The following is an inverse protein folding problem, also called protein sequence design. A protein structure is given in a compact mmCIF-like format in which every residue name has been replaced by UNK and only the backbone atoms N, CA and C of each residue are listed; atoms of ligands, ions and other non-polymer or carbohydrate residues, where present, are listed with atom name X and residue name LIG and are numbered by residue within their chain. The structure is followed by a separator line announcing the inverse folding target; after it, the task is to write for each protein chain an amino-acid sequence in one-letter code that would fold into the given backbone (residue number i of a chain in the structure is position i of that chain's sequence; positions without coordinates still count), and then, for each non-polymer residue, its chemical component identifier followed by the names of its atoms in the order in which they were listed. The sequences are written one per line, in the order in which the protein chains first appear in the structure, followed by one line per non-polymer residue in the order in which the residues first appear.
data_IF_343116067442
#
_entry.id   IF_343116067442
#
_cell.length_a   1.000
_cell.length_b   1.000
_cell.length_c   1.000
_cell.angle_alpha   90.00
_cell.angle_beta   90.00
_cell.angle_gamma   90.00
#
_symmetry.space_group_name_H-M   'P 1'
#
loop_
_entity.id
_entity.type
_entity.pdbx_description
1 polymer ?
#
# COMPACT_ATOMS: atom_id res chain seq x y z
N UNK A 1 14.48 17.88 -8.72
CA UNK A 1 13.70 16.52 -9.08
C UNK A 1 13.47 16.42 -7.75
N UNK A 2 12.85 15.17 -7.62
CA UNK A 2 12.45 14.52 -5.75
C UNK A 2 13.32 12.89 -6.16
N UNK A 3 13.96 12.67 -5.37
CA UNK A 3 14.01 11.20 -5.45
C UNK A 3 12.99 10.54 -4.54
N UNK A 4 11.83 9.85 -5.15
CA UNK A 4 11.27 8.66 -4.58
C UNK A 4 11.36 7.28 -4.21
N UNK A 5 11.45 7.18 -2.85
CA UNK A 5 11.96 5.06 -2.56
C UNK A 5 10.88 4.47 -2.06
N UNK A 6 10.55 3.09 -2.35
CA UNK A 6 9.62 2.72 -2.42
C UNK A 6 9.98 1.22 -1.79
N UNK A 7 10.12 1.34 -0.31
CA UNK A 7 10.75 -0.29 0.42
C UNK A 7 9.66 -0.69 0.89
N UNK A 8 10.10 -2.01 -0.61
CA UNK A 8 9.16 -3.58 -0.53
C UNK A 8 9.91 -4.48 0.41
N UNK A 9 9.51 -5.64 1.00
CA UNK A 9 9.92 -6.57 1.41
C UNK A 9 11.22 -7.27 1.16
N UNK A 10 11.08 -7.27 -0.24
CA UNK A 10 12.31 -8.09 -1.02
C UNK A 10 13.00 -7.16 -1.70
N UNK A 11 12.24 -6.15 -2.43
CA UNK A 11 12.92 -5.15 -3.02
C UNK A 11 12.82 -3.78 -2.88
N UNK A 12 13.98 -2.64 -2.65
CA UNK A 12 13.77 -1.35 -2.93
C UNK A 12 13.61 -0.94 -4.00
N UNK A 13 12.90 0.27 -4.38
CA UNK A 13 12.66 0.92 -5.56
C UNK A 13 13.05 1.87 -5.50
N UNK A 14 13.98 3.28 -6.44
CA UNK A 14 14.39 4.20 -6.28
C UNK A 14 13.97 4.77 -7.72
N UNK A 15 13.73 6.10 -7.30
CA UNK A 15 13.17 6.79 -9.06
C UNK A 15 13.60 8.35 -8.74
N UNK A 16 13.83 9.48 -10.01
CA UNK A 16 13.98 10.38 -9.75
C UNK A 16 12.13 10.75 -10.83
N UNK A 17 11.89 12.13 -9.85
CA UNK A 17 10.72 12.52 -10.49
C UNK A 17 10.61 13.71 -10.64
N UNK A 18 9.81 14.22 -11.70
CA UNK A 18 10.06 15.57 -12.17
C UNK A 18 8.56 15.81 -12.53
N UNK A 19 7.89 16.22 -11.92
CA UNK A 19 6.47 16.59 -12.17
C UNK A 19 5.61 15.31 -12.03
N UNK A 20 5.03 15.21 -12.69
CA UNK A 20 4.32 13.62 -12.54
C UNK A 20 4.75 12.35 -13.50
N UNK A 21 5.87 12.96 -13.46
CA UNK A 21 6.33 11.71 -14.35
C UNK A 21 7.66 11.03 -13.39
N UNK A 22 8.29 9.52 -13.44
CA UNK A 22 9.37 8.95 -13.69
C UNK A 22 10.63 8.95 -14.44
N UNK A 23 11.64 9.87 -14.41
CA UNK A 23 12.57 9.64 -15.29
C UNK A 23 13.33 8.56 -15.65
N UNK A 24 13.80 8.37 -14.14
CA UNK A 24 14.92 6.93 -14.51
C UNK A 24 14.57 6.27 -12.92
N UNK A 25 14.86 4.90 -13.02
CA UNK A 25 14.36 4.02 -11.66
C UNK A 25 15.92 2.93 -11.66
N UNK A 26 15.94 2.37 -10.54
CA UNK A 26 16.51 1.92 -9.97
C UNK A 26 16.61 0.96 -8.44
N UNK A 27 16.93 -0.48 -8.60
CA UNK A 27 15.90 -1.27 -8.12
C UNK A 27 17.27 -2.24 -7.49
N UNK A 28 17.55 -2.08 -5.52
CA UNK A 28 18.05 -2.36 -5.16
C UNK A 28 17.43 -3.62 -4.12
N UNK A 29 18.05 -5.11 -3.49
CA UNK A 29 17.68 -5.80 -2.44
C UNK A 29 17.39 -5.02 -1.72
N UNK A 30 16.16 -5.53 -0.79
CA UNK A 30 15.83 -5.09 0.71
C UNK A 30 16.43 -5.93 1.75
N UNK A 31 17.93 -5.55 1.86
CA UNK A 31 18.37 -6.49 2.68
C UNK A 31 19.36 -5.98 3.95
N UNK A 32 18.80 -6.96 5.49
CA UNK A 32 19.16 -5.97 6.39
C UNK A 32 20.08 -6.73 7.33
N UNK A 33 21.70 -7.00 7.05
CA UNK A 33 23.12 -6.91 7.87
C UNK A 33 23.01 -5.55 8.92
N UNK A 34 22.74 -5.95 9.96
CA UNK A 34 23.15 -5.23 11.07
C UNK A 34 24.75 -5.40 11.65
N UNK A 35 25.75 -4.31 10.75
CA UNK A 35 26.55 -4.76 11.33
C UNK A 35 27.18 -4.59 12.70
N UNK A 36 28.08 -4.90 13.32
CA UNK A 36 28.49 -4.76 14.82
C UNK A 36 29.05 -3.95 15.18
N UNK A 37 28.22 -2.52 16.01
CA UNK A 37 28.67 -1.31 16.38
C UNK A 37 28.24 -0.30 15.63
N UNK A 38 27.13 -0.60 14.64
CA UNK A 38 26.79 0.24 13.67
C UNK A 38 24.66 0.44 13.98
N UNK A 39 24.33 1.62 13.97
CA UNK A 39 22.93 1.70 14.00
C UNK A 39 22.44 0.67 13.06
N UNK A 40 21.47 -0.07 13.54
CA UNK A 40 20.50 -0.68 12.72
C UNK A 40 19.58 -0.11 12.21
N UNK A 41 19.89 -1.04 9.88
CA UNK A 41 19.52 -0.65 9.35
C UNK A 41 20.89 0.63 8.57
N UNK A 42 21.84 0.76 8.91
CA UNK A 42 23.04 1.62 8.30
C UNK A 42 23.25 1.26 6.48
N UNK A 43 23.85 -0.37 7.21
CA UNK A 43 24.39 -0.87 5.70
C UNK A 43 23.29 -0.41 4.57
N UNK A 44 21.78 -0.88 4.95
CA UNK A 44 20.84 -0.52 4.02
C UNK A 44 20.98 1.31 3.63
N UNK A 45 21.18 1.65 4.23
CA UNK A 45 20.92 3.23 3.95
C UNK A 45 22.21 3.78 3.26
N UNK A 46 23.30 2.71 3.38
CA UNK A 46 24.79 3.04 2.86
C UNK A 46 24.18 2.41 1.08
N UNK A 47 23.43 1.35 1.13
CA UNK A 47 22.97 0.72 0.03
C UNK A 47 22.34 1.73 -0.99
N UNK A 48 21.02 2.15 -0.28
CA UNK A 48 20.27 3.38 -0.41
C UNK A 48 21.23 4.24 -1.38
N UNK A 49 21.74 5.18 -0.52
CA UNK A 49 22.60 6.43 -0.61
C UNK A 49 23.21 6.14 -1.82
N UNK A 50 24.03 5.00 -2.32
CA UNK A 50 25.34 4.93 -3.81
C UNK A 50 23.79 4.62 -4.48
N UNK A 51 23.26 4.11 -4.47
CA UNK A 51 21.80 4.02 -5.60
C UNK A 51 21.35 4.91 -6.00
N UNK A 52 21.35 5.89 -5.07
CA UNK A 52 20.18 7.37 -5.26
C UNK A 52 21.86 8.34 -6.03
N UNK A 53 23.01 8.14 -5.40
CA UNK A 53 23.97 8.71 -6.09
C UNK A 53 24.02 8.47 -7.87
N UNK A 54 24.14 7.59 -7.96
CA UNK A 54 24.29 6.93 -9.06
C UNK A 54 22.87 7.34 -10.19
N UNK A 55 21.89 7.09 -9.55
CA UNK A 55 20.85 8.01 -10.35
C UNK A 55 20.74 9.28 -9.99
N UNK A 56 21.30 10.19 -9.45
CA UNK A 56 21.65 11.43 -9.52
C UNK A 56 22.93 11.57 -10.39
N UNK A 57 23.80 11.16 -10.37
CA UNK A 57 24.86 11.26 -11.70
C UNK A 57 24.83 10.77 -12.99
N UNK A 58 23.29 10.31 -13.18
CA UNK A 58 23.41 9.77 -14.66
C UNK A 58 22.22 11.13 -15.58
N UNK A 59 21.18 10.97 -14.29
CA UNK A 59 19.91 11.78 -14.85
C UNK A 59 19.84 13.23 -14.18
N UNK A 60 20.92 13.72 -12.91
CA UNK A 60 20.75 14.94 -12.31
C UNK A 60 19.90 15.09 -11.85
N UNK A 61 20.09 15.83 -10.23
CA UNK A 61 20.01 16.55 -9.16
C UNK A 61 18.63 16.16 -8.63
N UNK A 62 18.64 15.53 -7.69
CA UNK A 62 17.34 15.88 -6.60
C UNK A 62 16.98 17.10 -5.20
N UNK A 63 16.54 17.30 -4.87
CA UNK A 63 16.17 18.46 -4.07
C UNK A 63 15.95 17.98 -3.08
N UNK A 64 15.31 16.79 -2.80
CA UNK A 64 14.50 16.07 -2.00
C UNK A 64 14.42 14.60 -1.63
N UNK A 65 13.67 13.63 -1.17
CA UNK A 65 13.98 12.65 -0.73
C UNK A 65 12.60 12.01 -0.33
N UNK A 66 11.82 11.68 -0.72
CA UNK A 66 10.49 11.01 -0.10
C UNK A 66 10.87 9.43 0.12
N UNK A 67 10.19 8.73 0.91
CA UNK A 67 10.40 7.51 1.53
C UNK A 67 9.39 7.15 2.04
N UNK A 68 8.53 5.80 1.12
CA UNK A 68 7.75 5.15 1.42
C UNK A 68 7.88 3.59 2.01
N UNK A 69 7.51 3.21 3.37
CA UNK A 69 8.15 2.01 3.77
C UNK A 69 6.88 1.29 4.82
N UNK A 70 7.17 0.03 4.74
CA UNK A 70 5.95 -0.06 5.36
C UNK A 70 6.43 0.30 7.38
N UNK A 71 5.03 0.47 8.13
CA UNK A 71 5.38 1.20 9.38
C UNK A 71 6.24 2.21 9.38
N UNK A 72 6.01 2.92 8.33
CA UNK A 72 7.19 4.25 8.43
C UNK A 72 5.99 5.53 9.27
N UNK A 73 7.05 5.80 10.12
CA UNK A 73 5.98 7.09 10.98
C UNK A 73 6.76 8.53 10.60
N UNK A 74 5.49 9.32 9.70
CA UNK A 74 6.57 10.78 9.59
C UNK A 74 7.26 11.61 10.51
N UNK A 75 6.02 11.66 11.95
CA UNK A 75 6.58 12.48 12.90
C UNK A 75 8.14 11.97 13.41
N UNK A 76 8.49 10.59 13.57
CA UNK A 76 9.79 10.03 13.69
C UNK A 76 10.84 10.27 12.44
N UNK A 77 10.45 10.67 11.52
CA UNK A 77 11.46 9.78 10.20
C UNK A 77 12.15 8.28 10.18
N UNK A 78 11.00 7.49 10.82
CA UNK A 78 12.04 5.56 11.22
C UNK A 78 10.70 5.21 10.64
N UNK A 79 11.01 3.92 10.66
CA UNK A 79 10.38 2.54 10.49
C UNK A 79 10.76 1.37 11.61
N UNK A 80 9.61 0.82 12.76
CA UNK A 80 9.87 0.02 13.78
C UNK A 80 8.75 -1.38 13.07
N UNK A 81 9.63 -2.40 13.93
CA UNK A 81 9.07 -3.97 13.61
C UNK A 81 8.26 -3.78 12.09
N UNK A 82 8.49 -3.33 11.17
CA UNK A 82 7.69 -4.27 9.80
C UNK A 82 7.52 -5.29 9.34
N UNK A 83 6.46 -5.42 9.56
CA UNK A 83 6.37 -7.40 9.40
C UNK A 83 7.20 -8.13 8.50
N UNK A 84 7.53 -7.74 7.55
CA UNK A 84 7.69 -7.67 5.81
C UNK A 84 8.94 -7.86 6.12
N UNK A 85 10.52 -6.03 7.01
CA UNK A 85 11.46 -6.42 6.34
C UNK A 85 12.49 -7.04 7.81
N UNK A 86 14.02 -7.19 7.69
CA UNK A 86 14.33 -8.13 7.91
C UNK A 86 14.54 -7.01 10.01
N UNK A 87 14.81 -6.17 9.59
CA UNK A 87 14.73 -5.27 11.25
C UNK A 87 14.23 -5.28 12.31
N UNK A 88 14.22 -5.70 13.09
CA UNK A 88 13.80 -6.04 14.76
C UNK A 88 13.32 -4.77 15.24
N UNK A 89 14.18 -3.97 15.30
CA UNK A 89 14.52 -2.77 15.91
C UNK A 89 14.29 -1.71 14.89
N UNK A 90 13.70 -0.37 15.86
CA UNK A 90 13.90 1.22 14.93
C UNK A 90 14.83 1.31 14.10
N UNK A 91 14.58 1.71 12.86
CA UNK A 91 15.64 2.16 11.88
C UNK A 91 15.29 3.94 11.96
N UNK A 92 16.22 4.81 11.68
CA UNK A 92 15.82 6.16 11.91
C UNK A 92 16.38 6.59 10.63
N UNK A 93 15.61 6.21 9.11
CA UNK A 93 16.05 5.87 8.27
C UNK A 93 16.23 7.37 7.45
N UNK A 94 15.61 8.23 7.56
CA UNK A 94 15.49 9.63 7.13
C UNK A 94 16.28 10.09 7.75
N UNK A 95 16.42 10.40 8.91
CA UNK A 95 18.24 11.22 9.16
C UNK A 95 19.36 10.52 8.61
N UNK A 96 19.29 9.35 8.59
CA UNK A 96 20.24 8.88 8.09
C UNK A 96 20.58 8.45 6.05
N UNK A 97 19.45 8.90 6.04
CA UNK A 97 19.36 9.81 4.51
C UNK A 97 19.88 10.87 4.19
N UNK A 98 19.37 11.49 5.20
CA UNK A 98 19.66 13.09 5.26
C UNK A 98 21.24 12.71 5.53
N UNK A 99 21.96 12.50 6.76
CA UNK A 99 23.40 12.61 6.80
C UNK A 99 23.80 12.35 5.55
N UNK A 100 23.48 11.47 4.46
CA UNK A 100 24.50 10.73 3.36
C UNK A 100 24.46 11.30 2.26
N UNK A 101 23.16 11.97 1.83
CA UNK A 101 23.00 12.81 0.97
C UNK A 101 22.62 14.42 0.97
N UNK A 102 23.34 15.01 1.85
CA UNK A 102 22.77 16.23 1.72
C UNK A 102 21.67 16.53 2.00
N UNK A 103 20.39 16.03 1.38
CA UNK A 103 19.25 16.58 1.06
C UNK A 103 18.42 16.35 2.34
N UNK A 104 16.46 17.23 2.27
CA UNK A 104 15.82 16.78 3.01
C UNK A 104 15.17 15.98 2.91
N UNK A 105 15.05 14.80 3.71
CA UNK A 105 14.00 13.30 3.68
C UNK A 105 12.69 13.75 4.14
N UNK A 106 11.54 12.80 3.55
CA UNK A 106 10.61 13.21 4.44
C UNK A 106 10.40 11.01 4.30
N UNK A 107 9.97 10.82 5.42
CA UNK A 107 9.76 9.17 5.42
C UNK A 107 7.88 8.99 6.19
N UNK A 108 7.38 8.15 5.73
CA UNK A 108 5.61 7.47 5.68
C UNK A 108 5.60 5.97 5.31
N UNK A 109 4.51 6.44 5.72
CA UNK A 109 3.82 4.76 5.81
C UNK A 109 3.58 4.10 4.11
N UNK A 110 3.55 3.23 3.98
CA UNK A 110 3.79 2.75 1.98
C UNK A 110 2.24 3.19 1.45
N UNK A 111 1.41 2.65 2.60
CA UNK A 111 -0.23 3.06 2.10
C UNK A 111 -0.06 4.64 1.40
N UNK A 112 0.25 5.20 2.97
CA UNK A 112 -0.14 6.38 2.65
C UNK A 112 0.42 7.76 1.63
N UNK A 113 1.97 6.91 1.66
CA UNK A 113 2.34 7.33 0.46
C UNK A 113 1.55 7.13 -0.96
N UNK A 114 0.95 5.87 -1.04
CA UNK A 114 -0.05 5.55 -1.98
C UNK A 114 -1.01 6.42 -2.29
N UNK A 115 -1.57 6.72 -1.15
CA UNK A 115 -2.42 7.61 -1.15
C UNK A 115 -2.70 9.08 -1.00
N UNK A 116 -1.13 9.92 -1.06
CA UNK A 116 -0.75 11.25 -1.72
C UNK A 116 -0.49 10.74 -3.17
N UNK A 117 0.32 9.97 -3.63
CA UNK A 117 0.56 9.46 -5.19
C UNK A 117 -1.20 9.48 -5.64
N UNK A 118 -2.14 8.44 -5.61
CA UNK A 118 -3.18 8.85 -5.90
C UNK A 118 -3.87 10.52 -6.06
N UNK A 119 -3.69 10.53 -5.16
CA UNK A 119 -4.42 11.83 -4.61
C UNK A 119 -3.93 13.77 -5.67
N UNK A 120 -2.26 13.52 -5.93
CA UNK A 120 -1.40 14.60 -7.04
C UNK A 120 -1.51 14.11 -8.16
N UNK A 121 -0.82 12.22 -8.51
CA UNK A 121 -0.74 12.16 -9.69
C UNK A 121 -2.20 11.00 -10.84
N UNK A 122 -2.89 10.51 -9.55
CA UNK A 122 -3.40 9.51 -10.01
C UNK A 122 -5.10 10.02 -9.90
N UNK A 123 -5.87 8.85 -9.53
CA UNK A 123 -7.29 8.74 -9.84
C UNK A 123 -7.98 10.02 -8.47
N UNK A 124 -7.21 10.22 -7.69
CA UNK A 124 -7.67 10.99 -7.11
C UNK A 124 -7.73 12.58 -7.25
N UNK A 125 -7.29 13.18 -8.15
CA UNK A 125 -6.90 14.28 -8.76
C UNK A 125 -7.93 14.81 -8.11
N UNK A 126 -8.34 16.47 -7.59
CA UNK A 126 -9.17 17.43 -7.79
C UNK A 126 -10.16 16.93 -6.71
N UNK A 127 -9.79 16.08 -5.65
CA UNK A 127 -10.70 15.74 -4.46
C UNK A 127 -9.90 16.25 -3.16
N UNK A 128 -11.12 16.87 -2.25
CA UNK A 128 -10.51 16.91 -1.05
C UNK A 128 -10.70 15.96 -0.40
N UNK A 129 -11.33 14.97 -0.65
CA UNK A 129 -11.62 13.70 0.57
C UNK A 129 -11.55 12.39 -0.59
N UNK A 130 -10.79 12.04 -0.12
CA UNK A 130 -10.35 10.37 -1.06
C UNK A 130 -9.62 8.98 0.12
N UNK A 131 -10.16 7.94 -0.37
CA UNK A 131 -9.37 6.83 0.21
C UNK A 131 -8.97 6.22 -0.81
N UNK A 132 -7.70 5.91 -0.37
CA UNK A 132 -7.54 5.14 -0.96
C UNK A 132 -6.92 3.97 0.07
N UNK A 133 -7.24 2.15 -0.94
CA UNK A 133 -6.95 0.96 -0.13
C UNK A 133 -5.76 0.45 -1.08
N UNK A 134 -4.69 -0.31 -0.58
CA UNK A 134 -4.09 -0.80 -0.95
C UNK A 134 -4.00 -2.37 -0.75
N UNK A 135 -4.05 -3.45 -1.97
CA UNK A 135 -4.87 -4.68 -1.73
C UNK A 135 -3.58 -5.72 -1.90
N UNK A 136 -2.90 -6.15 -1.50
CA UNK A 136 -1.69 -6.96 -1.78
C UNK A 136 -1.47 -7.92 -0.82
N UNK A 137 -0.05 -7.97 -0.67
CA UNK A 137 0.29 -9.04 0.90
C UNK A 137 -0.51 -8.96 2.48
N UNK A 138 -1.24 -7.44 2.47
CA UNK A 138 -1.90 -7.14 3.62
C UNK A 138 -2.85 -6.32 2.71
N UNK A 139 -3.50 -5.22 3.63
CA UNK A 139 -4.42 -4.40 3.22
C UNK A 139 -4.31 -3.13 3.97
N UNK A 140 -3.40 -2.21 3.15
CA UNK A 140 -3.40 -0.58 3.78
C UNK A 140 -3.90 0.37 3.10
N UNK A 141 -4.67 1.64 3.79
CA UNK A 141 -4.70 2.49 3.41
C UNK A 141 -4.55 3.95 3.52
N UNK A 142 -5.29 4.88 2.96
CA UNK A 142 -4.65 6.26 3.41
C UNK A 142 -5.95 7.18 3.02
N UNK A 143 -6.08 7.64 3.88
CA UNK A 143 -7.46 8.86 3.68
C UNK A 143 -6.63 10.56 3.70
N UNK A 144 -7.10 10.92 2.51
CA UNK A 144 -7.03 12.49 2.38
C UNK A 144 -8.47 13.09 2.95
N UNK A 145 -8.66 14.07 4.02
CA UNK A 145 -9.76 14.60 4.54
C UNK A 145 -8.96 16.12 4.51
N UNK A 146 -10.17 16.89 3.94
CA UNK A 146 -9.91 18.27 3.43
C UNK A 146 -8.52 18.58 2.86
N UNK A 147 -8.34 18.04 2.10
CA UNK A 147 -6.90 17.96 1.18
C UNK A 147 -5.64 17.56 1.96
N UNK A 148 -5.79 17.00 3.29
CA UNK A 148 -4.85 16.39 4.22
C UNK A 148 -4.94 15.15 4.54
N UNK A 149 -3.37 14.45 4.49
CA UNK A 149 -3.51 13.35 4.82
C UNK A 149 -3.60 12.55 6.60
N UNK A 150 -4.91 12.44 6.77
CA UNK A 150 -4.92 11.70 7.78
C UNK A 150 -3.78 10.84 8.43
N UNK A 151 -3.35 11.57 10.07
CA UNK A 151 -1.99 10.82 10.11
C UNK A 151 -2.25 11.03 12.01
N UNK A 152 -3.03 11.04 12.43
CA UNK A 152 -3.36 11.07 14.17
C UNK A 152 -2.61 11.49 14.84
N UNK A 153 -1.99 11.52 15.93
CA UNK A 153 -1.18 12.63 17.05
C UNK A 153 -0.16 11.69 16.96
N UNK A 154 0.17 10.01 16.70
CA UNK A 154 1.00 8.85 16.18
C UNK A 154 1.59 8.69 15.16
N UNK A 155 1.16 9.28 14.23
CA UNK A 155 1.18 9.21 12.37
C UNK A 155 0.56 7.94 11.89
N UNK A 156 -0.23 7.10 12.95
CA UNK A 156 -0.56 5.69 12.52
C UNK A 156 -2.51 5.76 11.96
N UNK A 157 -2.74 6.69 12.00
CA UNK A 157 -4.41 6.32 11.51
C UNK A 157 -4.41 5.88 10.01
N UNK A 158 -5.86 5.66 9.61
CA UNK A 158 -6.45 4.91 8.62
C UNK A 158 -6.03 3.69 8.53
N UNK A 159 -5.63 2.95 9.69
CA UNK A 159 -5.31 1.11 9.65
C UNK A 159 -6.94 0.85 8.89
N UNK A 160 -7.30 0.74 7.96
CA UNK A 160 -8.60 0.18 7.80
C UNK A 160 -8.76 -1.43 7.87
N UNK A 161 -7.32 -1.81 7.15
CA UNK A 161 -7.07 -3.83 7.62
C UNK A 161 -7.14 -3.94 8.76
N UNK A 162 -6.86 -3.16 9.63
CA UNK A 162 -6.81 -3.94 11.03
C UNK A 162 -8.42 -3.34 11.37
N UNK A 163 -9.30 -3.18 10.99
CA UNK A 163 -10.83 -2.76 11.41
C UNK A 163 -11.11 -4.29 11.57
N UNK A 164 -12.05 -4.80 12.73
CA UNK A 164 -12.40 -5.98 13.11
C UNK A 164 -13.80 -6.61 12.17
N UNK A 165 -13.70 -7.62 11.02
CA UNK A 165 -14.62 -7.46 9.75
C UNK A 165 -15.67 -8.38 10.53
N UNK A 166 -15.16 -9.71 10.94
CA UNK A 166 -15.79 -11.21 11.70
C UNK A 166 -15.12 -10.84 13.46
N UNK A 167 -16.11 -10.77 14.27
CA UNK A 167 -15.79 -11.44 15.53
C UNK A 167 -15.71 -13.18 15.83
N UNK A 168 -14.29 -12.70 16.33
CA UNK A 168 -13.54 -14.04 16.48
C UNK A 168 -13.08 -15.01 15.35
N UNK A 169 -12.92 -14.28 14.43
CA UNK A 169 -12.35 -14.72 12.90
C UNK A 169 -10.70 -15.18 12.84
N UNK A 170 -10.53 -15.33 11.68
CA UNK A 170 -9.21 -15.67 11.38
C UNK A 170 -8.43 -15.04 12.27
N UNK A 171 -6.99 -15.29 12.47
CA UNK A 171 -5.96 -14.90 13.70
C UNK A 171 -5.21 -14.20 11.87
N UNK A 172 -4.82 -13.04 12.52
CA UNK A 172 -4.65 -11.73 11.65
C UNK A 172 -2.87 -11.91 12.58
N UNK A 173 -1.82 -11.31 11.50
CA UNK A 173 -0.35 -10.97 12.03
C UNK A 173 -0.39 -10.07 13.39
N UNK A 174 -1.21 -9.09 13.24
CA UNK A 174 -1.08 -8.00 14.65
C UNK A 174 -1.76 -8.85 15.58
N UNK A 175 -2.06 -9.98 15.88
CA UNK A 175 -2.22 -10.39 17.03
C UNK A 175 -3.58 -10.73 17.80
N UNK A 176 -4.88 -10.20 16.59
CA UNK A 176 -5.51 -10.01 17.31
C UNK A 176 -6.75 -10.89 16.08
N UNK A 177 -8.00 -11.20 16.04
CA UNK A 177 -8.78 -12.00 14.99
C UNK A 177 -9.62 -11.29 14.38
N UNK A 178 -10.18 -11.77 13.42
CA UNK A 178 -11.23 -11.27 12.45
C UNK A 178 -10.79 -10.11 11.86
N UNK A 179 -9.48 -9.37 11.79
CA UNK A 179 -9.08 -8.32 11.12
C UNK A 179 -9.45 -8.72 9.08
N UNK A 180 -10.59 -7.19 8.62
CA UNK A 180 -10.56 -7.47 7.47
C UNK A 180 -9.59 -7.95 6.47
N UNK A 181 -8.39 -7.30 6.87
CA UNK A 181 -6.79 -7.77 6.03
C UNK A 181 -6.70 -9.68 5.76
N UNK A 182 -7.03 -10.30 6.67
CA UNK A 182 -7.36 -11.64 7.07
C UNK A 182 -8.36 -12.41 5.99
N UNK A 183 -9.31 -11.49 5.25
CA UNK A 183 -10.35 -11.70 4.47
C UNK A 183 -9.72 -11.26 2.96
N UNK A 184 -9.07 -9.96 2.62
CA UNK A 184 -8.80 -9.63 1.62
C UNK A 184 -7.39 -9.46 0.98
N UNK A 185 -7.04 -10.28 1.85
CA UNK A 185 -5.04 -10.36 1.38
C UNK A 185 -5.20 -10.86 0.32
N UNK A 186 -3.87 -11.43 -0.13
CA UNK A 186 -3.70 -12.33 -1.00
C UNK A 186 -3.39 -13.47 -0.38
N UNK A 187 -2.93 -13.63 1.19
CA UNK A 187 -3.39 -14.79 2.13
C UNK A 187 -4.77 -14.78 2.61
N UNK A 188 -5.58 -14.26 2.56
CA UNK A 188 -7.21 -14.18 2.72
C UNK A 188 -7.88 -14.55 1.96
N UNK A 189 -7.14 -14.22 0.38
CA UNK A 189 -7.64 -14.95 -0.86
C UNK A 189 -7.32 -16.60 -0.87
N UNK A 190 -6.27 -16.86 -0.38
CA UNK A 190 -5.72 -18.16 -0.44
C UNK A 190 -6.49 -19.01 0.63
N UNK A 191 -6.63 -18.57 1.69
CA UNK A 191 -7.46 -19.28 2.53
C UNK A 191 -8.64 -19.61 2.17
N UNK A 192 -8.98 -18.68 1.70
CA UNK A 192 -11.05 -18.60 1.18
C UNK A 192 -11.08 -19.68 0.21
N UNK A 193 -9.86 -19.41 -0.61
CA UNK A 193 -10.00 -20.53 -1.69
C UNK A 193 -9.82 -21.99 -1.64
N UNK A 194 -8.38 -22.19 -0.52
CA UNK A 194 -8.32 -23.61 0.35
C UNK A 194 -9.69 -24.10 0.50
N UNK A 195 -10.50 -23.20 1.54
CA UNK A 195 -11.82 -23.66 2.34
C UNK A 195 -12.65 -24.14 0.69
N UNK A 196 -12.91 -23.30 0.34
CA UNK A 196 -13.79 -23.83 -0.86
C UNK A 196 -13.69 -24.85 -2.18
N UNK A 197 -12.47 -25.08 -2.69
CA UNK A 197 -11.77 -25.97 -3.56
C UNK A 197 -11.89 -27.65 -3.10
N UNK A 198 -12.18 -28.03 -3.99
CA UNK A 198 -12.11 -29.46 -3.66
C UNK A 198 -10.51 -29.91 -3.89
N UNK A 199 -9.83 -29.77 -5.01
CA UNK A 199 -8.35 -29.59 -5.55
C UNK A 199 -7.96 -28.28 -5.41
N UNK A 200 -6.95 -28.09 -4.35
CA UNK A 200 -6.21 -26.38 -3.54
C UNK A 200 -5.04 -26.68 -4.17
N UNK A 201 -4.67 -27.58 -5.44
CA UNK A 201 -3.09 -27.38 -5.93
C UNK A 201 -3.06 -26.21 -6.75
N UNK A 202 -4.10 -24.65 -7.60
CA UNK A 202 -3.70 -23.40 -7.30
C UNK A 202 -2.88 -22.69 -6.76
N UNK A 203 -3.23 -23.30 -5.60
CA UNK A 203 -2.06 -22.42 -4.34
C UNK A 203 -0.53 -23.08 -4.11
N UNK A 204 -0.27 -23.79 -4.73
CA UNK A 204 1.31 -24.38 -5.36
C UNK A 204 1.96 -23.34 -5.93
N UNK A 205 1.13 -22.33 -6.69
CA UNK A 205 1.41 -20.94 -7.10
C UNK A 205 1.64 -20.64 -6.26
N UNK A 206 2.28 -19.00 -6.19
CA UNK A 206 2.19 -17.79 -5.52
C UNK A 206 1.29 -16.96 -5.62
N UNK A 207 0.70 -15.97 -5.04
CA UNK A 207 -0.01 -14.48 -5.41
C UNK A 207 -1.40 -15.46 -5.29
N UNK A 208 -2.34 -14.42 -6.20
CA UNK A 208 -3.76 -14.57 -6.66
C UNK A 208 -3.87 -15.04 -7.81
N UNK A 209 -2.80 -14.67 -8.85
CA UNK A 209 -2.72 -14.68 -10.22
C UNK A 209 -3.33 -16.19 -10.81
N UNK A 210 -2.99 -17.30 -10.59
CA UNK A 210 -3.86 -18.49 -10.08
C UNK A 210 -4.86 -18.73 -10.33
N UNK A 211 -5.62 -18.14 -9.49
CA UNK A 211 -6.77 -17.88 -8.82
C UNK A 211 -7.51 -17.33 -9.98
N UNK A 212 -7.08 -15.61 -10.03
CA UNK A 212 -7.97 -15.24 -10.88
C UNK A 212 -8.05 -16.04 -12.67
N UNK A 213 -6.89 -16.18 -13.27
CA UNK A 213 -7.01 -17.62 -14.15
C UNK A 213 -8.41 -18.43 -14.24
N UNK A 214 -8.08 -18.62 -13.44
CA UNK A 214 -8.77 -19.94 -13.17
C UNK A 214 -10.56 -19.85 -12.84
N UNK A 215 -10.57 -18.65 -12.32
CA UNK A 215 -12.07 -17.73 -12.01
C UNK A 215 -12.50 -17.63 -13.69
N UNK A 216 -11.83 -16.76 -14.20
CA UNK A 216 -11.59 -16.90 -15.89
C UNK A 216 -12.78 -18.10 -16.30
N UNK A 217 -11.80 -19.06 -16.14
CA UNK A 217 -11.54 -20.65 -17.01
C UNK A 217 -13.06 -20.66 -16.44
N UNK A 218 -13.86 -20.62 -15.47
CA UNK A 218 -14.87 -20.75 -14.67
C UNK A 218 -15.22 -22.00 -13.70
N UNK A 219 -14.12 -21.80 -13.09
CA UNK A 219 -13.67 -22.72 -11.77
C UNK A 219 -14.81 -21.81 -10.79
N UNK A 220 -15.28 -22.44 -10.44
CA UNK A 220 -16.49 -21.95 -8.76
C UNK A 220 -16.31 -21.55 -8.34
N UNK A 221 -15.00 -22.31 -7.40
CA UNK A 221 -14.49 -21.44 -5.87
C UNK A 221 -13.75 -20.65 -6.34
N UNK A 222 -12.79 -20.71 -7.37
CA UNK A 222 -12.34 -19.22 -7.56
C UNK A 222 -13.15 -17.76 -7.61
N UNK A 223 -14.49 -18.30 -8.55
CA UNK A 223 -15.21 -16.92 -8.45
C UNK A 223 -15.77 -16.60 -7.49
N UNK A 224 -16.51 -17.84 -6.74
CA UNK A 224 -16.73 -17.60 -5.30
C UNK A 224 -15.69 -16.94 -4.11
N UNK A 225 -14.34 -17.10 -4.49
CA UNK A 225 -13.04 -16.63 -3.62
C UNK A 225 -13.26 -15.02 -3.90
N UNK A 226 -13.27 -14.26 -5.10
CA UNK A 226 -13.50 -13.00 -5.46
C UNK A 226 -14.86 -12.37 -5.08
N UNK A 227 -15.94 -13.26 -4.90
CA UNK A 227 -17.01 -12.60 -4.59
C UNK A 227 -16.84 -12.44 -2.96
N UNK A 228 -16.61 -13.70 -2.23
CA UNK A 228 -16.48 -13.23 -0.68
C UNK A 228 -15.16 -12.27 -0.59
N UNK A 229 -14.08 -12.04 -1.67
CA UNK A 229 -13.41 -11.02 -0.73
C UNK A 229 -14.16 -9.47 -1.19
N UNK A 230 -14.64 -9.71 -2.02
CA UNK A 230 -15.72 -8.43 -1.93
C UNK A 230 -16.41 -7.73 -1.51
N UNK A 231 -17.03 -9.28 -0.86
CA UNK A 231 -18.25 -9.16 0.35
C UNK A 231 -17.64 -8.24 1.61
N UNK A 232 -16.51 -8.89 1.75
CA UNK A 232 -15.31 -8.42 3.34
C UNK A 232 -15.10 -6.92 2.88
N UNK A 233 -14.37 -6.89 1.76
CA UNK A 233 -13.96 -5.44 1.26
C UNK A 233 -15.13 -4.45 1.15
N UNK A 234 -16.28 -4.76 0.81
CA UNK A 234 -17.53 -3.34 1.21
C UNK A 234 -17.80 -3.64 2.10
N UNK A 235 -17.85 -4.33 3.18
CA UNK A 235 -18.16 -3.88 5.02
C UNK A 235 -17.07 -2.90 5.24
N UNK A 236 -15.73 -3.24 4.75
CA UNK A 236 -14.50 -2.56 5.55
C UNK A 236 -15.15 -0.92 4.68
N UNK A 237 -15.34 -1.08 3.08
CA UNK A 237 -15.07 0.15 2.49
C UNK A 237 -16.53 0.87 3.12
N UNK A 238 -18.09 0.21 3.94
CA UNK A 238 -19.16 1.11 3.95
C UNK A 238 -18.64 1.32 5.49
N UNK A 239 -18.46 0.83 5.92
CA UNK A 239 -18.16 1.41 7.52
C UNK A 239 -16.94 2.85 6.97
N UNK A 240 -16.24 2.80 6.59
CA UNK A 240 -15.16 3.74 6.25
C UNK A 240 -15.53 4.94 5.59
N UNK A 241 -16.48 4.73 5.04
CA UNK A 241 -17.63 5.56 4.31
C UNK A 241 -18.40 6.38 5.51
N UNK A 242 -18.84 5.55 6.58
CA UNK A 242 -19.22 6.35 7.55
C UNK A 242 -18.74 7.30 8.27
N UNK A 243 -17.72 7.41 8.30
CA UNK A 243 -16.43 8.37 9.12
C UNK A 243 -16.02 9.27 8.34
N UNK A 244 -15.62 9.26 7.27
CA UNK A 244 -14.86 9.90 5.87
C UNK A 244 -15.48 10.47 4.77
N UNK A 245 -16.40 10.09 4.83
CA UNK A 245 -17.51 10.45 3.17
C UNK A 245 -16.48 10.91 1.98
N UNK A 246 -15.88 9.85 2.04
CA UNK A 246 -14.54 10.19 0.67
C UNK A 246 -15.76 10.64 -0.31
N UNK A 247 -15.33 11.14 -1.83
CA UNK A 247 -15.36 11.86 -2.56
C UNK A 247 -15.58 10.40 -3.64
N UNK A 248 -13.99 9.95 -3.04
CA UNK A 248 -13.57 8.64 -4.00
C UNK A 248 -13.18 7.76 -3.23
N UNK A 249 -13.50 6.35 -3.27
CA UNK A 249 -12.47 5.15 -3.09
C UNK A 249 -11.43 4.35 -4.38
N UNK A 250 -10.17 4.59 -3.95
CA UNK A 250 -9.49 4.22 -4.82
C UNK A 250 -8.60 2.91 -4.51
N UNK A 251 -8.58 1.79 -5.08
CA UNK A 251 -8.33 0.19 -5.42
C UNK A 251 -6.72 0.33 -5.90
N UNK A 252 -5.75 0.05 -5.08
CA UNK A 252 -4.40 -0.29 -5.99
C UNK A 252 -3.84 -1.40 -5.49
N UNK A 253 -3.37 -1.97 -6.21
CA UNK A 253 -2.50 -3.30 -5.65
C UNK A 253 -2.80 -4.41 -6.60
N UNK A 254 -2.09 -5.59 -6.58
CA UNK A 254 -2.30 -6.66 -7.30
C UNK A 254 -3.20 -7.21 -7.40
N UNK A 255 -4.09 -7.82 -6.28
CA UNK A 255 -5.81 -8.07 -6.38
C UNK A 255 -6.78 -6.92 -7.08
N UNK A 256 -6.57 -5.82 -6.80
CA UNK A 256 -7.16 -4.47 -7.23
C UNK A 256 -7.26 -4.94 -8.85
N UNK A 257 -6.50 -5.32 -9.68
CA UNK A 257 -5.74 -5.47 -10.76
C UNK A 257 -6.75 -7.21 -11.73
N UNK A 258 -7.05 -7.84 -10.97
CA UNK A 258 -8.45 -8.31 -11.37
C UNK A 258 -9.63 -8.11 -12.17
N UNK A 259 -9.93 -6.59 -12.01
CA UNK A 259 -10.82 -6.06 -12.80
C UNK A 259 -12.47 -6.29 -12.39
N UNK A 260 -12.70 -6.70 -13.07
CA UNK A 260 -14.05 -7.31 -13.13
C UNK A 260 -14.20 -8.40 -12.58
N UNK A 261 -13.12 -9.54 -12.21
CA UNK A 261 -13.84 -10.36 -11.12
C UNK A 261 -13.94 -9.63 -9.48
N UNK A 262 -12.99 -8.67 -9.89
CA UNK A 262 -13.45 -8.15 -7.90
C UNK A 262 -14.28 -7.12 -8.18
N UNK A 263 -14.22 -6.24 -8.82
CA UNK A 263 -15.23 -4.84 -8.84
C UNK A 263 -16.42 -5.05 -9.14
N UNK A 264 -16.81 -5.78 -9.83
CA UNK A 264 -18.12 -6.20 -10.05
C UNK A 264 -19.10 -6.48 -8.74
N UNK A 265 -18.83 -7.53 -8.41
CA UNK A 265 -19.47 -7.77 -7.03
C UNK A 265 -19.57 -6.72 -5.93
N UNK A 266 -17.74 -6.32 -5.92
CA UNK A 266 -17.60 -5.18 -5.31
C UNK A 266 -19.12 -4.06 -5.23
N UNK A 267 -18.82 -3.54 -6.33
CA UNK A 267 -19.86 -2.30 -6.64
C UNK A 267 -20.98 -2.72 -6.18
N UNK A 268 -21.75 -3.85 -6.62
CA UNK A 268 -22.61 -4.64 -6.01
C UNK A 268 -23.50 -4.51 -4.58
N UNK A 269 -21.95 -5.03 -3.89
CA UNK A 269 -22.17 -4.85 -1.98
C UNK A 269 -22.30 -3.68 -2.04
N UNK A 270 -21.06 -3.42 -2.20
CA UNK A 270 -20.90 -1.94 -1.64
C UNK A 270 -22.58 -0.46 -1.76
N UNK A 271 -22.53 -0.53 -2.94
CA UNK A 271 -24.02 0.48 -3.59
C UNK A 271 -24.99 0.03 -2.36
N UNK A 272 -25.40 -1.89 -2.07
CA UNK A 272 -26.36 -2.36 -1.58
C UNK A 272 -26.12 -2.16 -0.14
N UNK A 273 -25.03 -2.10 0.61
CA UNK A 273 -25.03 -2.03 1.94
C UNK A 273 -24.51 -0.39 2.67
N UNK A 274 -24.36 1.06 1.44
CA UNK A 274 -24.28 1.88 1.60
C UNK A 274 -25.74 2.53 3.10
N UNK A 275 -25.30 2.67 3.77
CA UNK A 275 -26.18 3.97 4.04
C UNK A 275 -27.11 5.08 3.19
N UNK A 276 -28.21 5.20 3.21
CA UNK A 276 -29.13 5.38 1.73
C UNK A 276 -28.96 6.83 1.70
N UNK A 277 -28.14 7.87 2.84
CA UNK A 277 -27.80 9.21 2.32
C UNK A 277 -26.39 9.51 1.99
N UNK A 278 -25.93 8.07 1.11
CA UNK A 278 -24.44 8.21 0.82
C UNK A 278 -24.42 7.25 -0.53
N UNK A 279 -25.48 6.48 -1.40
CA UNK A 279 -25.98 5.98 -2.22
C UNK A 279 -25.53 7.18 -3.70
N UNK A 280 -24.79 6.33 -4.45
CA UNK A 280 -24.39 7.14 -5.41
C UNK A 280 -23.69 8.46 -5.75
N UNK A 281 -23.42 8.87 -4.31
CA UNK A 281 -22.21 10.03 -3.88
C UNK A 281 -20.71 9.44 -3.83
N UNK A 282 -20.69 8.33 -3.54
CA UNK A 282 -19.22 8.07 -3.80
C UNK A 282 -18.74 6.98 -4.40
N UNK A 283 -17.70 7.86 -5.47
CA UNK A 283 -17.17 6.56 -6.67
C UNK A 283 -15.76 5.97 -6.11
N UNK A 284 -16.25 4.26 -6.30
CA UNK A 284 -15.52 3.37 -6.66
C UNK A 284 -14.93 3.13 -7.95
N UNK A 285 -12.86 3.49 -7.34
CA UNK A 285 -12.10 3.74 -8.88
C UNK A 285 -11.01 2.45 -8.29
N UNK A 286 -10.51 2.13 -10.01
CA UNK A 286 -9.67 1.48 -9.42
C UNK A 286 -8.38 2.87 -9.75
N UNK A 287 -6.87 2.44 -9.03
CA UNK A 287 -5.60 3.59 -9.80
C UNK A 287 -5.65 3.40 -10.70
N UNK A 288 -4.98 4.70 -10.89
CA UNK A 288 -4.87 5.50 -12.38
C UNK A 288 -3.44 5.52 -12.75
N UNK A 289 -1.98 5.10 -11.63
CA UNK A 289 -0.79 5.31 -11.36
C UNK A 289 -0.51 3.59 -12.71
N UNK A 290 0.67 4.40 -12.97
CA UNK A 290 1.14 3.25 -13.56
C UNK A 290 2.25 2.26 -12.78
N UNK A 291 1.92 0.91 -12.57
CA UNK A 291 2.77 -0.09 -11.12
C UNK A 291 3.57 0.27 -10.50
N UNK A 292 4.53 -0.14 -11.92
CA UNK A 292 5.73 0.28 -11.73
C UNK A 292 6.92 1.64 -10.95
N UNK A 293 5.47 2.84 -11.80
CA UNK A 293 6.03 3.98 -10.78
C UNK A 293 4.98 4.74 -10.16
N UNK A 294 4.11 4.08 -9.45
CA UNK A 294 3.22 4.52 -8.45
C UNK A 294 3.62 4.63 -6.75
N UNK A 295 4.33 3.28 -6.43
CA UNK A 295 5.25 3.27 -5.12
C UNK A 295 6.39 4.81 -4.98
N UNK A 296 7.06 5.05 -6.28
CA UNK A 296 7.97 6.10 -6.32
C UNK A 296 7.46 7.61 -6.31
N UNK A 297 6.30 8.04 -6.94
CA UNK A 297 5.18 8.59 -7.39
C UNK A 297 5.13 8.98 -5.44
N UNK A 298 4.44 7.82 -5.13
CA UNK A 298 3.68 8.07 -3.78
C UNK A 298 4.75 8.41 -2.89
N UNK A 299 5.89 7.71 -2.71
CA UNK A 299 6.81 7.93 -1.68
C UNK A 299 7.63 9.87 -1.98
N UNK A 300 7.51 9.82 -3.31
CA UNK A 300 8.33 11.35 -4.16
C UNK A 300 6.62 12.07 -3.24
N UNK A 301 5.73 11.85 -3.29
CA UNK A 301 4.41 12.94 -2.65
C UNK A 301 4.78 12.98 -1.20
N UNK A 302 5.21 12.26 -0.40
CA UNK A 302 5.34 12.89 0.70
C UNK A 302 6.60 13.62 1.38
N UNK A 303 7.29 14.19 0.11
CA UNK A 303 8.29 15.39 0.31
C UNK A 303 7.18 16.79 -0.25
N UNK A 304 6.07 16.87 -0.44
CA UNK A 304 5.27 18.23 -0.38
C UNK A 304 4.85 18.86 0.82
N UNK A 305 4.60 20.15 1.44
CA UNK A 305 4.15 20.79 2.33
C UNK A 305 2.81 20.57 2.44
#
# INVERSE_FOLDING_TARGET
MILGIDIGGTSTKLGLVKGDRVLATLRIPTEGDDVPGRPSGSAFADAIALAAQELMQQHGPAHAIGVGVPNGNPFTGSFDRAPNLPWKSEVPLARMLTERLGLPCSLGNDANAAALGEWKYGAGKGCTDLLVVTLGTGLGSGFIIDGELLLGPHGNAGELGHTIAVMDGRLCTCGRRGCLETYVSIRGMRETYRDLADDPSLLDQEGVRPIAEAAERGDDAARQTFRSTARWLSVGLVNAVAFSVPQRIVLFGGIARSGALLMDPLKQYFERDLFNIYRGKVELLLSALAEDDAGILGAAALTAP
#
